data_IF_328393152958
#
_entry.id   IF_328393152958
#
_cell.length_a   1.000
_cell.length_b   1.000
_cell.length_c   1.000
_cell.angle_alpha   90.00
_cell.angle_beta   90.00
_cell.angle_gamma   90.00
#
_symmetry.space_group_name_H-M   'P 1'
#
loop_
_entity.id
_entity.type
_entity.pdbx_description
1 polymer ?
#
# COMPACT_ATOMS: atom_id res chain seq x y z
N UNK A 1 -21.49 20.85 14.24
CA UNK A 1 -21.70 20.04 12.88
C UNK A 1 -21.94 20.66 11.91
N UNK A 2 -20.60 20.97 10.87
CA UNK A 2 -20.43 21.85 9.60
C UNK A 2 -21.15 20.73 8.45
N UNK A 3 -22.10 21.10 8.07
CA UNK A 3 -22.77 19.84 6.89
C UNK A 3 -22.07 20.35 5.86
N UNK A 4 -21.16 18.62 5.62
CA UNK A 4 -20.25 18.48 4.84
C UNK A 4 -20.86 18.43 3.40
N UNK A 5 -20.28 19.99 2.24
CA UNK A 5 -20.88 19.97 0.97
C UNK A 5 -20.96 18.47 0.21
N UNK A 6 -22.40 18.19 -0.71
CA UNK A 6 -22.73 16.89 -0.98
C UNK A 6 -22.77 17.34 -2.65
N UNK A 7 -21.96 16.31 -3.47
CA UNK A 7 -22.35 16.59 -4.86
C UNK A 7 -22.09 15.20 -5.24
N UNK A 8 -22.82 15.55 -6.78
CA UNK A 8 -23.24 14.06 -7.23
C UNK A 8 -22.53 14.55 -8.84
N UNK A 9 -21.38 13.06 -8.74
CA UNK A 9 -20.72 13.67 -9.76
C UNK A 9 -20.98 12.16 -10.76
N UNK A 10 -21.10 12.40 -12.28
CA UNK A 10 -21.02 11.37 -13.39
C UNK A 10 -19.68 11.14 -13.49
N UNK A 11 -19.19 9.99 -13.81
CA UNK A 11 -18.05 9.34 -14.24
C UNK A 11 -18.29 8.80 -15.63
N UNK A 12 -17.98 9.25 -16.69
CA UNK A 12 -18.39 8.86 -17.94
C UNK A 12 -17.02 7.56 -17.77
N UNK A 13 -17.38 6.48 -19.20
CA UNK A 13 -16.76 5.34 -18.95
C UNK A 13 -15.10 6.09 -19.79
N UNK A 14 -14.34 5.03 -19.32
CA UNK A 14 -12.61 5.25 -18.83
C UNK A 14 -12.19 6.58 -18.82
N UNK A 15 -12.49 7.36 -17.70
CA UNK A 15 -12.77 8.61 -17.05
C UNK A 15 -12.61 8.20 -15.74
N UNK A 16 -11.52 9.46 -15.11
CA UNK A 16 -11.54 9.48 -13.71
C UNK A 16 -11.96 10.89 -13.20
N UNK A 17 -11.87 10.48 -12.13
CA UNK A 17 -11.47 11.58 -10.86
C UNK A 17 -11.04 11.35 -9.64
N UNK A 18 -10.14 12.84 -9.19
CA UNK A 18 -9.38 12.45 -7.66
C UNK A 18 -10.24 13.13 -6.52
N UNK A 19 -10.27 12.05 -5.68
CA UNK A 19 -11.13 12.67 -4.01
C UNK A 19 -10.03 12.67 -3.11
N UNK A 20 -10.10 14.03 -2.80
CA UNK A 20 -9.08 14.19 -1.98
C UNK A 20 -9.79 14.60 -0.58
N UNK A 21 -9.59 13.42 0.56
CA UNK A 21 -9.94 13.56 1.90
C UNK A 21 -10.25 14.22 2.70
N UNK A 22 -11.07 14.37 3.78
CA UNK A 22 -11.78 13.39 4.61
C UNK A 22 -13.45 13.47 3.34
N UNK A 23 -13.52 12.58 2.48
CA UNK A 23 -14.28 12.39 1.64
C UNK A 23 -15.55 10.72 2.20
N UNK A 24 -16.60 10.91 1.98
CA UNK A 24 -17.50 9.42 1.63
C UNK A 24 -18.21 9.49 0.41
N UNK A 25 -17.79 8.07 -0.28
CA UNK A 25 -18.19 8.12 -1.87
C UNK A 25 -19.18 6.96 -1.35
N UNK A 26 -20.35 7.09 -1.90
CA UNK A 26 -21.77 6.47 -2.35
C UNK A 26 -21.81 6.25 -3.65
N UNK A 27 -21.91 5.12 -4.05
CA UNK A 27 -22.19 4.39 -5.61
C UNK A 27 -23.83 4.75 -6.06
N UNK A 28 -24.17 5.44 -6.82
CA UNK A 28 -25.89 5.75 -6.44
C UNK A 28 -26.03 4.83 -7.67
N UNK A 29 -25.24 4.75 -8.81
CA UNK A 29 -25.48 3.87 -9.98
C UNK A 29 -24.32 3.94 -11.07
N UNK A 30 -24.69 2.44 -11.27
CA UNK A 30 -23.39 1.73 -12.24
C UNK A 30 -22.66 1.28 -11.25
N UNK A 31 -20.98 1.06 -12.07
CA UNK A 31 -20.06 0.24 -11.29
C UNK A 31 -18.73 1.34 -11.37
N UNK A 32 -18.07 1.77 -9.93
CA UNK A 32 -17.15 2.40 -9.95
C UNK A 32 -15.54 1.24 -9.85
N UNK A 33 -14.86 1.50 -9.49
CA UNK A 33 -13.30 1.59 -9.41
C UNK A 33 -12.09 2.48 -8.32
N UNK A 34 -11.39 1.63 -7.77
CA UNK A 34 -10.96 1.97 -6.89
C UNK A 34 -9.89 1.40 -6.19
N UNK A 35 -8.39 1.30 -7.08
CA UNK A 35 -7.42 0.62 -7.24
C UNK A 35 -7.91 -0.64 -7.43
N UNK A 36 -8.51 -0.83 -8.89
CA UNK A 36 -8.91 -2.27 -9.19
C UNK A 36 -10.14 -2.53 -8.17
N UNK A 37 -10.73 -2.15 -7.10
CA UNK A 37 -11.68 -2.73 -6.34
C UNK A 37 -13.18 -2.36 -7.02
N UNK A 38 -13.80 -3.49 -7.42
CA UNK A 38 -15.11 -3.39 -7.77
C UNK A 38 -16.32 -2.53 -6.78
N UNK A 39 -16.62 -1.38 -7.00
CA UNK A 39 -17.73 -0.94 -6.24
C UNK A 39 -19.07 -0.75 -7.07
N UNK A 40 -19.99 -1.28 -6.26
CA UNK A 40 -21.52 -1.65 -7.05
C UNK A 40 -22.37 -0.36 -6.18
N UNK A 41 -23.73 -0.11 -6.81
CA UNK A 41 -24.79 0.46 -5.99
C UNK A 41 -24.67 -0.20 -4.78
N UNK A 42 -24.89 1.15 -3.88
CA UNK A 42 -24.93 0.96 -2.42
C UNK A 42 -23.49 0.99 -2.02
N UNK A 43 -22.54 0.77 -2.39
CA UNK A 43 -21.22 0.47 -2.09
C UNK A 43 -20.81 2.10 -1.30
N UNK A 44 -19.97 2.08 -0.05
CA UNK A 44 -20.03 3.17 0.61
C UNK A 44 -18.18 3.35 0.94
N UNK A 45 -17.67 4.04 0.68
CA UNK A 45 -16.40 4.18 0.59
C UNK A 45 -15.66 5.29 1.43
N UNK A 46 -14.75 5.47 2.37
CA UNK A 46 -14.37 6.76 2.88
C UNK A 46 -13.32 6.85 2.63
N UNK A 47 -12.45 7.67 2.46
CA UNK A 47 -11.31 8.31 1.92
C UNK A 47 -11.17 9.56 3.22
N UNK A 48 -10.13 9.07 3.87
CA UNK A 48 -9.14 9.66 5.47
C UNK A 48 -8.76 11.34 4.81
N UNK A 49 -8.60 11.89 6.23
CA UNK A 49 -8.11 13.74 5.38
C UNK A 49 -6.62 13.69 5.42
N UNK A 50 -5.81 12.56 4.93
CA UNK A 50 -4.61 12.46 4.19
C UNK A 50 -4.52 11.77 3.49
N UNK A 51 -5.60 11.28 2.37
CA UNK A 51 -5.39 10.65 1.53
C UNK A 51 -6.08 11.00 0.15
N UNK A 52 -5.76 11.19 -0.83
CA UNK A 52 -6.36 11.58 -2.24
C UNK A 52 -6.33 9.87 -2.65
N UNK A 53 -7.24 10.11 -3.82
CA UNK A 53 -8.04 8.63 -4.58
C UNK A 53 -8.27 8.88 -5.59
N UNK A 54 -7.85 8.16 -6.87
CA UNK A 54 -8.31 7.98 -7.95
C UNK A 54 -10.08 6.76 -7.62
N UNK A 55 -10.79 7.67 -8.11
CA UNK A 55 -12.08 6.90 -8.76
C UNK A 55 -12.35 6.59 -10.28
N UNK A 56 -12.65 5.34 -10.64
CA UNK A 56 -12.90 5.95 -11.93
C UNK A 56 -14.05 4.89 -12.88
N UNK A 57 -14.92 4.85 -14.07
CA UNK A 57 -15.62 4.01 -14.43
C UNK A 57 -14.98 3.29 -15.64
N UNK A 58 -15.15 1.58 -15.97
CA UNK A 58 -15.31 1.16 -17.28
C UNK A 58 -16.36 1.29 -18.07
N UNK A 59 -17.44 1.94 -17.91
CA UNK A 59 -18.41 2.10 -18.49
C UNK A 59 -19.62 3.53 -17.41
N UNK A 60 -20.53 3.96 -17.70
CA UNK A 60 -21.09 4.88 -16.99
C UNK A 60 -20.96 4.71 -15.96
N UNK A 61 -20.54 5.65 -14.78
CA UNK A 61 -20.85 5.69 -13.25
C UNK A 61 -21.74 7.14 -12.72
N UNK A 62 -22.73 7.12 -11.39
CA UNK A 62 -22.91 8.25 -10.88
C UNK A 62 -22.24 7.95 -8.99
N UNK A 63 -21.60 8.98 -8.58
CA UNK A 63 -21.66 8.68 -7.33
C UNK A 63 -22.12 10.13 -6.81
N UNK A 64 -22.21 9.83 -5.41
CA UNK A 64 -22.57 11.07 -4.25
C UNK A 64 -20.98 11.39 -3.37
N UNK A 65 -20.60 12.53 -3.66
CA UNK A 65 -19.56 12.71 -2.27
C UNK A 65 -19.82 13.35 -1.31
N UNK A 66 -20.02 13.23 -0.32
CA UNK A 66 -19.95 14.08 1.07
C UNK A 66 -18.62 14.91 1.28
N UNK A 67 -18.29 15.53 1.16
CA UNK A 67 -16.95 16.09 1.52
C UNK A 67 -16.78 17.30 2.73
N UNK A 68 -15.85 16.26 3.59
CA UNK A 68 -15.15 17.19 4.83
C UNK A 68 -14.55 18.32 4.55
N UNK A 69 -13.86 19.03 5.58
CA UNK A 69 -13.37 20.11 6.14
C UNK A 69 -11.66 19.99 5.34
N UNK A 70 -11.31 20.80 4.21
CA UNK A 70 -10.38 20.73 3.20
C UNK A 70 -10.21 19.70 2.15
N UNK A 71 -11.10 18.90 1.93
CA UNK A 71 -11.64 17.61 0.81
C UNK A 71 -11.83 18.64 -0.13
N UNK A 72 -11.70 17.92 -1.19
CA UNK A 72 -12.29 18.12 -2.79
C UNK A 72 -11.97 17.23 -3.89
N UNK A 73 -12.71 17.29 -4.78
CA UNK A 73 -12.36 16.92 -6.11
C UNK A 73 -12.14 17.51 -6.91
N UNK A 74 -11.03 16.81 -8.11
CA UNK A 74 -10.49 17.55 -8.95
C UNK A 74 -10.50 16.21 -10.11
N UNK A 75 -10.96 16.77 -11.33
CA UNK A 75 -10.79 15.92 -12.58
C UNK A 75 -9.62 16.18 -13.26
N UNK A 76 -8.66 15.12 -12.81
CA UNK A 76 -7.00 15.15 -12.74
C UNK A 76 -6.66 14.75 -14.53
N UNK A 77 -5.86 15.76 -15.14
CA UNK A 77 -5.63 15.03 -16.40
C UNK A 77 -4.84 14.16 -16.95
N UNK A 78 -5.19 13.26 -17.48
CA UNK A 78 -4.48 12.03 -17.98
C UNK A 78 -2.94 12.01 -17.64
N UNK A 79 -2.57 13.15 -18.32
CA UNK A 79 -0.51 13.38 -17.73
C UNK A 79 -0.59 13.73 -15.75
N UNK A 80 -1.41 13.91 -15.14
CA UNK A 80 -1.09 14.01 -14.05
C UNK A 80 -1.69 13.12 -13.23
N UNK A 81 -2.68 11.99 -13.94
CA UNK A 81 -3.02 10.81 -13.22
C UNK A 81 -3.13 9.56 -13.83
N UNK A 82 -1.72 8.79 -13.49
CA UNK A 82 -1.10 7.58 -14.28
C UNK A 82 -1.77 6.07 -14.28
N UNK A 83 -3.23 6.62 -13.83
CA UNK A 83 -4.45 5.20 -13.68
C UNK A 83 -4.04 4.50 -14.41
N UNK A 84 -4.52 4.80 -15.67
CA UNK A 84 -4.78 3.47 -16.90
C UNK A 84 -3.77 3.16 -17.01
N UNK A 85 -2.29 3.67 -16.95
CA UNK A 85 -0.55 3.01 -16.97
C UNK A 85 -0.92 1.59 -16.10
N UNK A 86 -1.05 2.69 -15.16
CA UNK A 86 -0.72 1.21 -13.98
C UNK A 86 -1.89 -0.18 -14.38
N UNK A 87 -2.92 0.32 -14.77
CA UNK A 87 -4.12 -0.51 -14.85
C UNK A 87 -3.39 -1.47 -15.73
N UNK A 88 -2.76 -1.26 -17.12
CA UNK A 88 -2.53 -1.99 -18.16
C UNK A 88 -1.12 -2.98 -17.46
N UNK A 89 -0.42 -1.65 -16.78
CA UNK A 89 0.69 -2.87 -16.27
C UNK A 89 0.13 -4.09 -15.19
N UNK A 90 -0.65 -3.92 -14.03
CA UNK A 90 -1.06 -5.09 -13.60
C UNK A 90 -1.95 -5.83 -14.13
N UNK A 91 -2.36 -6.00 -14.99
CA UNK A 91 -3.00 -6.55 -15.66
C UNK A 91 -1.96 -7.50 -16.53
N UNK A 92 -0.80 -6.66 -16.64
CA UNK A 92 0.34 -7.75 -17.29
C UNK A 92 1.11 -8.62 -16.69
N UNK A 93 1.28 -7.89 -15.05
CA UNK A 93 2.06 -8.50 -13.93
C UNK A 93 0.86 -9.56 -12.96
N UNK A 94 0.13 -9.29 -13.39
CA UNK A 94 -1.17 -10.10 -12.63
C UNK A 94 -1.03 -11.62 -13.07
N UNK A 95 0.04 -12.46 -13.16
CA UNK A 95 0.64 -13.52 -13.72
C UNK A 95 0.98 -14.34 -12.38
N UNK A 96 0.41 -16.37 -12.92
CA UNK A 96 0.71 -16.94 -11.86
C UNK A 96 2.05 -17.25 -11.69
N UNK A 97 2.82 -17.49 -10.55
CA UNK A 97 4.31 -17.14 -10.33
C UNK A 97 5.13 -15.97 -10.13
N UNK A 98 4.43 -15.01 -9.94
CA UNK A 98 4.74 -13.42 -10.18
C UNK A 98 5.19 -12.93 -8.56
N UNK A 99 6.48 -12.48 -8.56
CA UNK A 99 6.54 -12.07 -7.45
C UNK A 99 7.09 -10.40 -7.69
N UNK A 100 6.32 -9.34 -7.27
CA UNK A 100 6.67 -8.23 -7.79
C UNK A 100 6.55 -7.10 -6.55
N UNK A 101 7.99 -6.31 -6.44
CA UNK A 101 8.74 -5.61 -5.67
C UNK A 101 8.60 -4.34 -5.90
N UNK A 102 7.48 -3.31 -4.99
CA UNK A 102 6.92 -1.88 -5.48
C UNK A 102 7.77 -1.21 -4.73
N UNK A 103 8.97 -0.11 -5.46
CA UNK A 103 9.74 0.52 -4.70
C UNK A 103 9.31 1.86 -5.55
N UNK A 104 10.11 2.74 -4.34
CA UNK A 104 9.49 4.30 -5.21
C UNK A 104 9.94 5.60 -3.72
N UNK A 105 9.75 6.80 -4.28
CA UNK A 105 9.83 7.67 -2.96
C UNK A 105 8.57 7.91 -2.32
N UNK A 106 8.40 8.06 -0.87
CA UNK A 106 6.80 8.32 -0.08
C UNK A 106 6.04 9.13 -0.84
N UNK A 107 4.76 9.02 -1.20
CA UNK A 107 3.92 9.13 -1.75
C UNK A 107 3.65 9.56 -3.41
N UNK A 108 4.62 8.63 -3.86
CA UNK A 108 4.36 8.11 -5.13
C UNK A 108 3.40 6.98 -5.89
N UNK A 109 2.55 6.68 -4.87
CA UNK A 109 1.63 5.82 -5.26
C UNK A 109 1.57 3.89 -4.90
N UNK A 110 2.67 3.88 -4.24
CA UNK A 110 3.01 2.38 -4.25
C UNK A 110 2.12 1.82 -3.21
N UNK A 111 1.62 2.10 -2.52
CA UNK A 111 0.97 0.82 -1.63
C UNK A 111 -0.22 1.08 -2.52
N UNK A 112 -0.87 1.93 -3.05
CA UNK A 112 -2.15 2.23 -4.53
C UNK A 112 -1.88 1.17 -5.66
N UNK A 113 -0.84 1.05 -6.17
CA UNK A 113 -0.74 0.49 -6.94
C UNK A 113 -0.48 -1.08 -6.80
N UNK A 114 0.21 -1.39 -5.11
CA UNK A 114 0.07 -2.43 -4.83
C UNK A 114 -1.23 -3.34 -4.60
N UNK A 115 -2.55 -2.33 -3.91
CA UNK A 115 -3.81 -3.29 -3.89
C UNK A 115 -4.01 -2.82 -5.78
N UNK A 116 -3.49 -1.96 -6.40
CA UNK A 116 -4.64 -2.09 -7.91
C UNK A 116 -3.80 -3.67 -8.18
N UNK A 117 -2.77 -4.28 -7.92
CA UNK A 117 -1.85 -5.39 -8.48
C UNK A 117 -2.87 -6.72 -8.13
N UNK A 118 -2.81 -6.83 -6.30
CA UNK A 118 -3.80 -7.84 -6.26
C UNK A 118 -5.23 -7.88 -6.51
N UNK A 119 -5.86 -6.73 -6.49
CA UNK A 119 -7.15 -6.88 -7.12
C UNK A 119 -7.70 -7.40 -8.59
N UNK A 120 -6.67 -6.85 -9.53
CA UNK A 120 -6.83 -7.39 -11.07
C UNK A 120 -6.33 -8.70 -11.00
N UNK A 121 -5.24 -9.04 -9.70
CA UNK A 121 -4.93 -10.55 -9.40
C UNK A 121 -6.43 -11.52 -9.56
N UNK A 122 -7.06 -11.18 -8.26
CA UNK A 122 -8.49 -11.48 -7.72
C UNK A 122 -9.06 -11.78 -8.86
N UNK A 123 -9.53 -10.50 -9.81
CA UNK A 123 -10.70 -10.14 -10.71
C UNK A 123 -10.17 -11.67 -11.87
N UNK A 124 -8.65 -11.28 -12.29
CA UNK A 124 -8.31 -12.41 -12.69
C UNK A 124 -8.44 -14.04 -12.42
N UNK A 125 -8.96 -14.42 -11.25
CA UNK A 125 -9.08 -15.48 -10.29
C UNK A 125 -7.49 -16.38 -9.70
N UNK A 126 -6.58 -15.07 -9.81
CA UNK A 126 -5.97 -16.34 -9.08
C UNK A 126 -5.51 -15.58 -7.60
N UNK A 127 -5.00 -15.60 -6.27
CA UNK A 127 -4.59 -15.52 -5.36
C UNK A 127 -3.53 -14.87 -4.59
N UNK A 128 -3.60 -13.80 -4.71
CA UNK A 128 -2.29 -12.73 -4.31
C UNK A 128 -2.09 -12.99 -2.81
N UNK A 129 -0.88 -12.71 -2.42
CA UNK A 129 -0.77 -12.60 -1.43
C UNK A 129 -0.18 -10.82 -1.19
N UNK A 130 -0.18 -10.05 -0.29
CA UNK A 130 0.66 -8.86 0.20
C UNK A 130 1.67 -8.83 1.23
N UNK A 131 2.69 -8.64 1.09
CA UNK A 131 3.78 -8.65 2.24
C UNK A 131 3.84 -6.65 2.13
N UNK A 132 3.42 -5.90 3.19
CA UNK A 132 3.65 -4.90 3.45
C UNK A 132 5.09 -4.65 4.47
N UNK A 133 5.82 -4.10 4.11
CA UNK A 133 7.43 -4.07 3.94
C UNK A 133 7.29 -2.35 4.70
N UNK A 134 6.61 -1.56 5.12
CA UNK A 134 6.65 -0.55 5.03
C UNK A 134 6.85 0.09 6.66
N UNK A 135 7.91 -0.41 7.30
CA UNK A 135 8.44 -0.63 8.18
C UNK A 135 7.49 1.23 9.32
N UNK A 136 7.62 1.90 8.52
CA UNK A 136 7.29 3.10 9.18
C UNK A 136 5.62 4.09 8.98
N UNK A 137 5.20 3.14 7.92
CA UNK A 137 3.59 3.34 7.68
C UNK A 137 3.17 2.07 7.54
N UNK A 138 3.16 1.44 7.92
CA UNK A 138 2.92 -0.48 8.06
C UNK A 138 0.87 -0.27 8.23
N UNK A 139 0.83 -0.40 7.05
CA UNK A 139 -0.99 -0.23 6.72
C UNK A 139 -1.48 -1.79 7.63
N UNK A 140 -1.26 -3.30 7.06
CA UNK A 140 -2.09 -4.40 7.56
C UNK A 140 -1.83 -4.43 9.17
N UNK A 141 -0.39 -4.73 9.64
CA UNK A 141 0.54 -4.52 11.02
C UNK A 141 0.47 -3.54 11.79
N UNK A 142 0.62 -3.32 12.48
CA UNK A 142 0.96 -1.86 13.70
C UNK A 142 2.24 -1.60 12.95
N UNK A 143 2.58 -0.44 13.35
CA UNK A 143 4.12 0.36 13.04
C UNK A 143 5.36 -0.43 13.24
N UNK A 144 6.24 -0.82 12.91
CA UNK A 144 7.61 -1.07 13.26
C UNK A 144 7.33 -2.65 13.01
N UNK A 145 6.50 -3.28 12.24
CA UNK A 145 6.65 -4.37 11.98
C UNK A 145 6.28 -4.68 10.89
N UNK A 146 6.38 -6.02 9.79
CA UNK A 146 6.10 -6.21 8.30
C UNK A 146 4.97 -7.48 8.83
N UNK A 147 4.17 -7.60 8.15
CA UNK A 147 2.99 -7.99 7.77
C UNK A 147 2.57 -9.07 6.40
N UNK A 148 1.72 -9.82 6.40
CA UNK A 148 1.78 -10.87 5.39
C UNK A 148 -0.10 -10.91 5.69
N UNK A 149 -0.49 -10.28 4.04
CA UNK A 149 -2.08 -11.07 4.26
C UNK A 149 -2.08 -11.51 2.99
N UNK A 150 -3.43 -12.32 2.38
CA UNK A 150 -3.72 -13.04 1.30
C UNK A 150 -4.93 -13.16 1.16
N UNK A 151 -5.77 -12.31 0.48
CA UNK A 151 -6.79 -11.56 0.66
C UNK A 151 -7.43 -12.11 -0.61
N UNK A 152 -8.95 -13.16 -0.37
CA UNK A 152 -9.53 -13.73 -1.09
C UNK A 152 -10.59 -13.06 -2.16
N UNK A 153 -11.12 -11.51 -1.10
CA UNK A 153 -11.84 -10.85 -2.18
C UNK A 153 -10.50 -9.42 -2.46
N UNK A 154 -11.79 -8.95 -3.17
CA UNK A 154 -11.29 -7.12 -3.54
C UNK A 154 -11.02 -6.23 -2.09
N UNK A 155 -10.46 -5.29 -2.44
CA UNK A 155 -10.48 -4.51 -1.20
C UNK A 155 -9.92 -3.23 -1.47
N UNK A 156 -10.29 -2.32 -0.58
CA UNK A 156 -9.99 -0.79 -1.00
C UNK A 156 -8.82 -0.67 -0.38
N UNK A 157 -8.41 -0.51 0.85
CA UNK A 157 -7.44 -0.09 2.08
C UNK A 157 -6.64 -1.44 2.26
N UNK A 158 -5.27 -1.30 2.52
CA UNK A 158 -4.51 -2.46 2.88
C UNK A 158 -4.72 -2.45 4.61
N UNK A 159 -5.22 -1.36 5.42
CA UNK A 159 -5.61 -1.35 6.62
C UNK A 159 -6.58 -1.93 6.99
N UNK A 160 -7.45 -2.62 6.22
CA UNK A 160 -9.16 -3.03 5.95
C UNK A 160 -8.47 -4.76 5.89
N UNK A 161 -7.23 -5.18 5.68
CA UNK A 161 -7.00 -6.74 5.95
C UNK A 161 -6.27 -6.77 7.26
N UNK A 162 -6.42 -8.50 7.31
CA UNK A 162 -6.26 -9.13 8.52
C UNK A 162 -4.28 -9.90 8.25
N UNK A 163 -3.55 -9.39 9.23
CA UNK A 163 -2.83 -10.28 8.96
C UNK A 163 -2.85 -11.68 9.36
N UNK A 164 -2.26 -12.45 8.15
CA UNK A 164 -1.66 -13.89 8.22
C UNK A 164 -0.36 -14.38 9.44
N UNK A 165 0.40 -13.13 9.38
CA UNK A 165 1.55 -13.17 9.98
C UNK A 165 2.02 -12.06 9.90
N UNK A 166 2.67 -11.86 10.97
CA UNK A 166 3.78 -10.38 11.36
C UNK A 166 5.25 -10.41 11.76
N UNK A 167 5.97 -9.88 11.69
CA UNK A 167 7.43 -10.12 12.06
C UNK A 167 7.85 -8.62 12.79
N UNK A 168 8.05 -8.68 13.94
CA UNK A 168 8.83 -7.79 14.51
C UNK A 168 10.18 -7.12 14.22
N UNK A 169 9.86 -5.88 13.49
CA UNK A 169 11.44 -5.62 13.30
C UNK A 169 11.85 -4.46 14.68
N UNK A 170 11.28 -3.92 15.04
CA UNK A 170 11.45 -2.88 16.65
C UNK A 170 11.77 -1.39 16.26
N UNK A 171 11.96 -0.97 14.62
CA UNK A 171 12.63 0.01 13.87
C UNK A 171 11.21 0.49 13.09
N UNK A 172 10.72 2.16 13.24
CA UNK A 172 10.27 2.43 12.36
C UNK A 172 10.83 3.36 11.21
N UNK A 173 11.95 3.38 11.36
CA UNK A 173 13.37 3.73 10.47
C UNK A 173 13.63 2.17 9.72
N UNK A 174 13.83 2.08 8.29
CA UNK A 174 14.56 0.65 7.35
C UNK A 174 15.94 0.73 7.43
N UNK A 175 16.82 2.33 8.03
CA UNK A 175 18.09 1.91 7.83
C UNK A 175 18.61 1.28 9.52
N UNK A 176 17.96 1.43 10.28
CA UNK A 176 18.20 0.56 11.70
C UNK A 176 17.50 -0.69 11.81
N UNK A 177 17.15 -1.46 10.95
CA UNK A 177 16.68 -3.03 11.51
C UNK A 177 17.00 -3.30 9.91
N UNK A 178 17.66 -2.36 9.04
CA UNK A 178 17.69 -3.41 7.47
C UNK A 178 18.10 -4.68 7.71
N UNK A 179 18.99 -5.58 8.06
CA UNK A 179 19.21 -6.96 7.92
C UNK A 179 17.70 -7.72 8.41
N UNK A 180 17.50 -7.47 9.75
CA UNK A 180 16.00 -8.11 10.10
C UNK A 180 14.80 -7.48 9.36
N UNK A 181 14.66 -6.44 8.43
CA UNK A 181 13.61 -6.37 7.96
C UNK A 181 13.71 -7.07 6.49
N UNK A 182 14.96 -7.16 5.93
CA UNK A 182 14.87 -7.97 4.71
C UNK A 182 14.98 -9.63 5.04
N UNK A 183 15.22 -10.38 5.87
CA UNK A 183 15.16 -12.01 6.40
C UNK A 183 13.37 -11.74 6.84
N UNK A 184 13.07 -10.86 7.15
CA UNK A 184 11.50 -10.99 7.55
C UNK A 184 10.64 -10.68 6.85
N UNK A 185 11.03 -9.92 5.38
CA UNK A 185 10.28 -10.01 4.38
C UNK A 185 10.38 -11.25 3.55
N UNK A 186 11.52 -12.09 3.73
CA UNK A 186 11.92 -12.95 2.65
C UNK A 186 11.32 -14.43 3.08
N UNK A 187 11.29 -14.28 4.99
CA UNK A 187 10.55 -15.21 5.44
C UNK A 187 8.82 -15.15 4.81
N UNK A 188 8.42 -14.19 4.90
CA UNK A 188 6.57 -13.99 4.88
C UNK A 188 6.59 -14.46 3.03
N UNK A 189 7.58 -13.92 2.76
CA UNK A 189 7.30 -14.35 0.89
C UNK A 189 7.53 -15.90 0.61
N UNK A 190 8.60 -16.52 1.45
CA UNK A 190 8.66 -17.84 1.49
C UNK A 190 7.30 -18.81 2.22
N UNK A 191 7.11 -18.16 3.12
CA UNK A 191 5.19 -18.77 4.05
C UNK A 191 4.00 -18.65 2.53
N UNK A 192 3.87 -17.31 2.20
CA UNK A 192 3.16 -17.25 1.16
C UNK A 192 3.24 -17.37 -0.12
N UNK A 193 4.48 -18.37 -0.64
CA UNK A 193 5.03 -19.17 -1.58
C UNK A 193 4.11 -20.24 -2.17
N UNK A 194 3.39 -20.73 -0.55
CA UNK A 194 3.35 -22.10 -0.43
C UNK A 194 1.38 -21.87 -1.01
N UNK A 195 0.85 -20.62 -1.01
CA UNK A 195 -0.72 -20.83 -0.82
C UNK A 195 -0.94 -19.17 -2.17
N UNK A 196 0.04 -18.87 -2.62
CA UNK A 196 -0.72 -17.38 -3.27
C UNK A 196 0.26 -18.08 -5.19
N UNK A 197 -0.93 -17.93 -5.84
CA UNK A 197 -0.26 -17.63 -7.34
C UNK A 197 0.51 -16.29 -7.98
N UNK A 198 0.54 -14.88 -6.66
CA UNK A 198 1.14 -13.95 -6.72
C UNK A 198 1.38 -13.47 -5.88
N UNK A 199 2.80 -12.65 -5.21
CA UNK A 199 3.12 -11.99 -4.32
C UNK A 199 3.44 -10.77 -4.55
N UNK A 200 2.68 -9.83 -3.88
CA UNK A 200 3.13 -8.36 -4.21
C UNK A 200 3.90 -7.48 -2.43
N UNK A 201 5.09 -7.18 -3.14
CA UNK A 201 5.85 -6.86 -1.86
C UNK A 201 5.89 -5.11 -1.59
N UNK A 202 5.11 -4.30 -1.09
CA UNK A 202 5.12 -3.12 -0.51
C UNK A 202 6.27 -2.51 -0.01
N UNK A 203 7.09 -1.96 -0.35
CA UNK A 203 8.14 -1.69 0.49
C UNK A 203 8.03 0.20 1.10
N UNK A 204 8.97 0.46 2.17
CA UNK A 204 9.14 2.13 2.32
C UNK A 204 9.49 2.87 1.55
N UNK A 205 9.29 4.72 1.98
CA UNK A 205 9.48 4.93 0.82
C UNK A 205 11.30 5.94 0.69
N UNK A 206 11.97 4.92 1.76
CA UNK A 206 13.40 5.30 1.51
C UNK A 206 13.79 4.92 -0.05
N UNK A 207 14.17 6.02 -1.12
CA UNK A 207 15.18 5.81 -2.05
C UNK A 207 16.40 6.96 -1.92
N UNK A 208 16.64 7.79 -1.17
CA UNK A 208 17.29 8.58 -1.31
C UNK A 208 18.98 8.69 -1.46
N UNK A 209 19.25 7.58 -0.71
CA UNK A 209 20.62 6.99 -1.24
C UNK A 209 21.23 5.63 -1.67
N UNK A 210 22.19 5.53 -2.39
CA UNK A 210 22.62 4.17 -3.08
C UNK A 210 22.52 3.17 -1.58
N UNK A 211 23.25 2.93 -1.10
CA UNK A 211 22.56 2.38 0.41
C UNK A 211 20.31 2.10 0.62
N UNK A 212 20.09 2.88 0.10
CA UNK A 212 18.39 2.58 0.51
C UNK A 212 17.86 1.64 -1.22
N UNK A 213 18.51 2.17 -2.13
CA UNK A 213 18.89 1.62 -3.48
C UNK A 213 18.82 0.03 -3.70
N UNK A 214 20.06 -0.25 -2.64
CA UNK A 214 21.16 -1.31 -2.54
C UNK A 214 20.08 -2.43 -1.62
N UNK A 215 19.34 -1.79 -0.33
CA UNK A 215 18.54 -2.78 0.24
C UNK A 215 17.38 -3.17 -0.47
N UNK A 216 16.63 -2.42 -1.21
CA UNK A 216 15.46 -2.63 -2.37
C UNK A 216 16.04 -3.76 -2.75
N UNK A 217 17.11 -3.53 -3.42
CA UNK A 217 17.69 -4.31 -4.50
C UNK A 217 17.70 -6.46 -3.96
N UNK A 218 18.39 -5.81 -2.73
CA UNK A 218 18.83 -7.05 -1.99
C UNK A 218 17.89 -7.91 -1.19
N UNK A 219 16.13 -7.22 -0.43
CA UNK A 219 14.90 -7.56 -1.15
C UNK A 219 14.41 -8.40 -2.02
N UNK A 220 14.77 -7.61 -3.02
CA UNK A 220 14.10 -8.22 -4.61
C UNK A 220 14.80 -9.48 -4.77
N UNK A 221 15.91 -9.29 -4.62
CA UNK A 221 17.31 -10.26 -5.08
C UNK A 221 16.56 -12.13 -3.71
N UNK A 222 16.82 -11.17 -2.31
CA UNK A 222 16.45 -12.59 -1.61
C UNK A 222 15.08 -13.04 -1.80
N UNK A 223 13.78 -12.64 -1.80
CA UNK A 223 12.93 -12.57 -2.30
C UNK A 223 12.47 -13.64 -3.56
N UNK A 224 13.41 -13.71 -4.54
CA UNK A 224 13.37 -13.87 -6.00
C UNK A 224 12.58 -13.37 -6.89
N UNK A 225 12.31 -12.13 -6.73
CA UNK A 225 11.51 -10.79 -7.10
C UNK A 225 11.92 -11.26 -9.34
N UNK A 226 10.09 -11.53 -9.61
CA UNK A 226 10.59 -11.67 -11.20
C UNK A 226 10.29 -10.22 -11.83
N UNK A 227 9.83 -9.29 -10.69
CA UNK A 227 9.77 -7.90 -11.62
C UNK A 227 9.87 -6.90 -10.04
N UNK A 228 10.37 -5.75 -10.69
CA UNK A 228 10.27 -4.72 -9.32
C UNK A 228 9.96 -3.64 -10.41
N UNK A 229 8.72 -2.50 -9.42
CA UNK A 229 7.83 -2.15 -10.01
C UNK A 229 8.56 -0.41 -9.38
N UNK A 230 9.03 0.44 -10.46
CA UNK A 230 10.06 1.44 -10.16
C UNK A 230 8.96 2.88 -9.99
N UNK A 231 8.01 3.22 -8.98
CA UNK A 231 7.16 4.09 -9.21
C UNK A 231 8.06 6.23 -8.69
N UNK A 232 7.61 6.46 -9.45
CA UNK A 232 8.14 8.38 -9.77
C UNK A 232 9.45 8.27 -10.54
N UNK A 233 9.61 8.38 -11.90
CA UNK A 233 10.67 8.59 -12.57
C UNK A 233 11.18 9.61 -12.24
N UNK A 234 12.88 9.57 -12.02
CA UNK A 234 13.10 10.66 -10.92
C UNK A 234 15.03 9.92 -10.48
N UNK A 235 15.52 10.61 -9.90
CA UNK A 235 17.02 10.37 -9.09
C UNK A 235 17.72 9.02 -9.37
N UNK A 236 16.48 8.25 -8.27
CA UNK A 236 16.89 7.35 -7.84
C UNK A 236 17.30 6.01 -9.39
N UNK A 237 16.06 6.54 -10.13
CA UNK A 237 16.27 5.70 -11.46
C UNK A 237 17.72 5.39 -12.45
N UNK A 238 18.59 6.16 -11.80
CA UNK A 238 20.05 6.37 -12.02
C UNK A 238 21.27 5.25 -11.62
N UNK A 239 20.46 4.64 -10.47
CA UNK A 239 21.07 3.62 -9.31
C UNK A 239 20.22 2.49 -9.64
N UNK A 240 19.40 2.05 -10.56
CA UNK A 240 18.63 0.91 -10.99
C UNK A 240 19.64 0.09 -12.16
N UNK A 241 20.13 -1.15 -11.81
CA UNK A 241 20.67 -1.83 -12.59
C UNK A 241 19.87 -1.81 -14.17
N UNK A 242 20.27 -1.84 -15.86
CA UNK A 242 19.73 -2.11 -16.40
C UNK A 242 19.59 -3.27 -17.04
N UNK A 243 19.90 -4.48 -16.34
CA UNK A 243 19.88 -5.48 -16.56
C UNK A 243 20.43 -6.59 -14.91
N UNK A 244 19.75 -7.32 -14.44
CA UNK A 244 19.92 -7.93 -13.51
C UNK A 244 18.70 -9.53 -13.59
N UNK A 245 18.57 -9.94 -12.33
CA UNK A 245 17.69 -10.99 -11.95
C UNK A 245 16.19 -11.02 -11.95
N UNK A 246 15.82 -9.67 -11.70
CA UNK A 246 14.16 -9.33 -12.09
C UNK A 246 14.07 -8.12 -13.32
N UNK A 247 12.83 -8.33 -14.03
CA UNK A 247 12.65 -7.27 -15.13
C UNK A 247 12.22 -6.14 -14.13
N UNK A 248 12.71 -4.50 -14.80
CA UNK A 248 12.17 -3.22 -13.93
C UNK A 248 11.27 -2.92 -14.73
N UNK A 249 10.13 -2.65 -14.21
CA UNK A 249 9.32 -1.98 -14.77
C UNK A 249 8.69 -0.51 -14.36
N UNK A 250 9.10 0.73 -14.87
CA UNK A 250 9.06 2.05 -14.63
C UNK A 250 7.66 2.64 -14.83
N UNK A 251 6.76 3.09 -14.25
CA UNK A 251 5.81 3.62 -13.96
C UNK A 251 5.89 5.25 -13.21
N UNK A 252 5.16 6.19 -13.80
CA UNK A 252 4.90 7.71 -13.46
C UNK A 252 4.22 7.34 -12.07
N UNK A 253 4.52 8.02 -11.42
CA UNK A 253 3.65 8.90 -10.15
C UNK A 253 2.17 10.02 -10.60
N UNK A 254 1.38 10.01 -9.83
CA UNK A 254 0.23 10.97 -9.90
C UNK A 254 0.90 12.56 -9.15
N UNK A 255 0.65 13.07 -9.92
CA UNK A 255 1.11 14.15 -9.78
C UNK A 255 -0.27 15.36 -8.77
N UNK A 256 0.43 16.45 -7.91
CA UNK A 256 -0.67 16.81 -7.25
C UNK A 256 -0.78 16.43 -5.86
N UNK A 257 -0.47 15.28 -5.61
CA UNK A 257 -0.49 14.26 -4.65
C UNK A 257 -0.09 15.15 -3.43
N UNK A 258 -0.77 15.57 -2.17
CA UNK A 258 -0.08 15.97 -0.79
C UNK A 258 0.96 15.53 -0.55
N UNK A 259 2.55 16.10 0.07
CA UNK A 259 2.92 15.53 0.89
C UNK A 259 2.87 15.14 2.23
N UNK A 260 2.82 14.67 2.66
CA UNK A 260 2.53 14.37 4.38
C UNK A 260 3.91 15.18 5.05
N UNK A 261 3.44 15.83 5.55
CA UNK A 261 4.39 16.69 7.02
C UNK A 261 5.12 14.77 7.90
N UNK A 262 6.16 15.20 8.42
CA UNK A 262 6.79 14.20 9.57
C UNK A 262 5.91 14.23 10.83
N UNK A 263 5.34 15.59 11.19
CA UNK A 263 4.17 15.34 12.36
C UNK A 263 2.76 14.50 11.72
N UNK A 264 2.41 14.96 10.60
CA UNK A 264 1.42 13.56 10.31
C UNK A 264 1.54 12.64 10.12
N UNK A 265 2.49 11.83 9.63
CA UNK A 265 3.25 10.53 9.73
C UNK A 265 3.29 10.27 11.02
N UNK A 266 4.23 10.92 12.56
CA UNK A 266 3.30 10.79 13.39
C UNK A 266 2.44 10.60 14.05
N UNK A 267 1.53 11.27 13.85
CA UNK A 267 0.43 11.25 14.05
C UNK A 267 -0.62 10.02 13.39
N UNK A 268 -0.31 9.94 12.30
CA UNK A 268 -0.87 8.55 12.30
C UNK A 268 -0.64 7.31 12.48
N UNK A 269 0.89 7.02 12.20
CA UNK A 269 1.51 6.20 13.52
C UNK A 269 0.90 5.66 14.73
N UNK A 270 0.63 7.02 15.63
CA UNK A 270 0.15 6.81 16.95
C UNK A 270 -1.49 6.47 16.91
N UNK A 271 -2.38 6.78 15.53
CA UNK A 271 -3.58 6.36 16.13
C UNK A 271 -3.44 4.67 15.52
N UNK A 272 -2.44 4.30 14.64
CA UNK A 272 -2.18 2.99 13.86
C UNK A 272 -1.81 2.01 15.07
N UNK A 273 -1.31 2.87 16.40
CA UNK A 273 -1.15 1.66 17.53
C UNK A 273 -1.87 1.81 18.37
N UNK A 274 -2.78 2.65 18.45
CA UNK A 274 -4.05 3.14 19.06
C UNK A 274 -5.03 1.50 18.55
N UNK A 275 -5.13 1.77 17.35
CA UNK A 275 -6.03 0.63 16.63
C UNK A 275 -5.79 -0.70 17.04
N UNK A 276 -4.05 -1.05 17.26
CA UNK A 276 -3.78 -2.62 17.15
C UNK A 276 -3.98 -2.93 18.93
N UNK A 277 -4.35 -1.58 19.66
CA UNK A 277 -4.32 -2.56 21.17
C UNK A 277 -5.96 -1.91 21.30
N UNK A 278 -6.59 -1.70 20.10
CA UNK A 278 -7.79 -1.51 20.93
C UNK A 278 -8.47 -2.88 21.40
N UNK A 279 -9.32 -3.34 22.14
CA UNK A 279 -9.69 -4.18 22.69
C UNK A 279 -8.76 -5.48 23.32
N UNK A 280 -7.62 -4.96 23.39
CA UNK A 280 -6.36 -5.73 24.17
C UNK A 280 -6.47 -5.55 25.47
N UNK A 281 -6.42 -7.22 26.18
CA UNK A 281 -5.97 -7.01 27.73
C UNK A 281 -4.82 -6.99 28.08
N UNK A 282 -5.35 -6.48 29.40
CA UNK A 282 -3.98 -6.64 30.24
C UNK A 282 -3.38 -8.18 30.37
N UNK A 283 -2.22 -8.24 30.16
CA UNK A 283 -1.61 -9.73 30.26
C UNK A 283 -0.22 -9.36 31.33
N UNK A 284 -0.02 -9.74 32.51
CA UNK A 284 0.95 -9.99 33.39
C UNK A 284 1.81 -11.09 33.31
N UNK A 285 3.13 -11.56 33.06
CA UNK A 285 4.44 -12.05 33.05
C UNK A 285 5.63 -12.01 34.19
N UNK A 286 5.84 -13.01 35.18
CA UNK A 286 6.78 -12.98 35.67
C UNK A 286 8.43 -13.27 35.02
N UNK A 287 8.86 -12.20 35.20
CA UNK A 287 10.41 -12.33 34.66
C UNK A 287 11.02 -13.37 34.41
N UNK A 288 10.92 -14.69 35.38
CA UNK A 288 11.27 -15.73 35.50
C UNK A 288 10.94 -17.35 34.31
N UNK A 289 9.52 -16.49 33.87
CA UNK A 289 8.88 -17.52 33.25
C UNK A 289 9.09 -16.93 31.62
N UNK A 290 9.90 -15.72 31.38
CA UNK A 290 9.75 -15.15 30.15
C UNK A 290 11.56 -15.58 29.69
N UNK A 291 12.00 -15.41 28.15
CA UNK A 291 12.97 -15.01 27.88
C UNK A 291 13.11 -13.87 27.19
N UNK A 292 13.54 -13.24 27.31
CA UNK A 292 13.75 -11.30 26.71
C UNK A 292 15.06 -11.47 26.04
N UNK A 293 14.27 -11.43 24.50
CA UNK A 293 15.90 -11.16 23.74
C UNK A 293 15.40 -9.23 23.16
N UNK A 294 16.79 -9.08 22.87
CA UNK A 294 16.96 -7.89 22.34
C UNK A 294 16.81 -6.58 23.03
N UNK A 295 16.89 -6.76 24.25
CA UNK A 295 16.68 -5.55 25.25
C UNK A 295 17.58 -5.45 26.03
N UNK A 296 18.11 -4.10 26.88
CA UNK A 296 18.92 -4.31 27.35
C UNK A 296 18.60 -3.77 28.53
N UNK A 297 17.03 -4.56 28.90
CA UNK A 297 16.71 -3.88 30.46
C UNK A 297 17.15 -5.88 31.14
N UNK A 298 17.33 -5.05 33.00
CA UNK A 298 17.98 -6.20 33.14
C UNK A 298 19.83 -6.49 32.55
N UNK A 299 20.17 -5.59 31.94
CA UNK A 299 21.16 -5.93 31.45
C UNK A 299 23.04 -5.54 32.31
N UNK A 300 22.32 -5.21 33.42
CA UNK A 300 23.17 -4.78 34.83
C UNK A 300 22.56 -5.05 36.32
#
# INVERSE_FOLDING_TARGET
MVAGLRISVEISENKSIRIRGPARISIIDGECYISGAKLSKGSQVVISAYKSQAIYSRSRARVEIELGEGAGVDVAKPEEEPLFEWLETAYKLATKGSRVVVIGPTESGKTSFSVLLANIAIEQGLRPCIVDGDVGQEDIGPPGFVALSCPSKQFVWLRDLEPQAMRFIGHNNPLMGSYRLIASIADLVSKASTQSDLIVINTDGWVSSPQAIEMKLDIARYVGASHIVALAGGSFMGHLPRKGFAEIVVLRSPQGVRVRSREERRALRSQAYKKAFEGSVMRSFSISEVIITGSCLFSG
#
